data_IF_884387592908
#
_entry.id   IF_884387592908
#
_cell.length_a   1.000
_cell.length_b   1.000
_cell.length_c   1.000
_cell.angle_alpha   90.00
_cell.angle_beta   90.00
_cell.angle_gamma   90.00
#
_symmetry.space_group_name_H-M   'P 1'
#
loop_
_entity.id
_entity.type
_entity.pdbx_description
1 polymer ?
#
# COMPACT_ATOMS: atom_id res chain seq x y z
N UNK A 1 -9.68 34.48 47.54
CA UNK A 1 -9.74 33.87 46.10
C UNK A 1 -8.92 32.58 46.04
N UNK A 2 -9.95 31.11 45.77
CA UNK A 2 -8.80 30.31 45.35
C UNK A 2 -8.84 29.95 44.58
N UNK A 3 -6.77 29.54 44.03
CA UNK A 3 -6.42 29.47 42.90
C UNK A 3 -6.79 28.06 42.35
N UNK A 4 -7.07 27.39 41.47
CA UNK A 4 -7.59 26.14 40.84
C UNK A 4 -5.83 26.07 40.13
N UNK A 5 -4.96 25.30 41.14
CA UNK A 5 -4.04 24.81 40.38
C UNK A 5 -4.14 23.68 39.87
N UNK A 6 -4.49 23.81 38.22
CA UNK A 6 -4.22 22.30 37.61
C UNK A 6 -2.66 21.03 37.20
N UNK A 7 -3.09 20.15 37.84
CA UNK A 7 -2.28 19.29 37.41
C UNK A 7 -1.99 18.94 36.10
N UNK A 8 -0.39 19.12 35.98
CA UNK A 8 0.13 18.62 34.56
C UNK A 8 -0.22 17.12 34.14
N UNK A 9 -1.40 17.17 32.93
CA UNK A 9 -1.38 16.20 32.09
C UNK A 9 -0.48 15.61 32.12
N UNK A 10 0.43 14.24 32.39
CA UNK A 10 0.98 13.55 31.93
C UNK A 10 0.99 12.56 31.45
N UNK A 11 1.25 12.65 29.61
CA UNK A 11 1.09 11.79 28.46
C UNK A 11 2.53 10.88 29.23
N UNK A 12 1.79 9.55 29.77
CA UNK A 12 2.31 8.53 30.15
C UNK A 12 2.69 7.37 28.26
N UNK A 13 3.74 8.06 27.60
CA UNK A 13 4.29 7.44 26.38
C UNK A 13 4.60 5.98 27.07
N UNK A 14 3.38 5.27 27.54
CA UNK A 14 4.17 3.46 27.46
C UNK A 14 4.10 3.25 26.85
N UNK A 15 5.13 2.54 25.58
CA UNK A 15 5.54 1.88 24.79
C UNK A 15 4.56 0.73 24.85
N UNK A 16 3.41 0.04 24.62
CA UNK A 16 2.62 -1.09 24.36
C UNK A 16 1.32 -0.63 23.35
N UNK A 17 1.34 -0.83 22.32
CA UNK A 17 0.41 -0.66 20.99
C UNK A 17 0.43 -2.28 20.64
N UNK A 18 0.37 -3.40 21.34
CA UNK A 18 -0.43 -4.78 21.14
C UNK A 18 -1.51 -4.39 21.97
N UNK A 19 -2.30 -4.24 20.58
CA UNK A 19 -4.00 -3.78 21.11
C UNK A 19 -4.03 -4.48 19.64
N UNK A 20 -5.62 -5.48 19.53
CA UNK A 20 -6.48 -5.88 18.93
C UNK A 20 -7.33 -5.51 18.22
N UNK A 21 -7.40 -4.10 17.48
CA UNK A 21 -8.09 -3.58 17.13
C UNK A 21 -7.85 -2.73 16.09
N UNK A 22 -7.97 -1.76 14.96
CA UNK A 22 -8.10 -1.24 14.39
C UNK A 22 -6.99 -0.19 13.83
N UNK A 23 -5.90 -1.67 13.18
CA UNK A 23 -5.39 -0.14 11.60
C UNK A 23 -6.53 0.27 10.80
N UNK A 24 -6.70 1.23 10.63
CA UNK A 24 -8.19 2.03 9.57
C UNK A 24 -7.72 0.96 8.12
N UNK A 25 -9.11 0.94 7.99
CA UNK A 25 -9.31 0.86 6.36
C UNK A 25 -8.12 1.08 5.48
N UNK A 26 -7.74 2.50 5.55
CA UNK A 26 -6.22 3.23 4.64
C UNK A 26 -5.24 2.44 4.78
N UNK A 27 -4.81 1.91 6.13
CA UNK A 27 -3.50 1.87 6.67
C UNK A 27 -3.48 0.56 6.49
N UNK A 28 -4.29 -0.50 6.18
CA UNK A 28 -4.42 -1.45 5.02
C UNK A 28 -4.25 -1.54 3.54
N UNK A 29 -4.20 -0.76 3.18
CA UNK A 29 -3.76 -0.45 1.68
C UNK A 29 -2.75 -0.28 1.68
N UNK A 30 -2.27 1.05 2.33
CA UNK A 30 -0.80 1.26 2.71
C UNK A 30 0.89 0.20 2.37
N UNK A 31 0.41 -0.80 3.20
CA UNK A 31 1.37 -1.88 3.38
C UNK A 31 1.39 -2.75 2.24
N UNK A 32 0.39 -2.45 1.21
CA UNK A 32 1.16 -3.24 -0.15
C UNK A 32 1.84 -2.62 -0.62
N UNK A 33 1.42 -0.94 -0.77
CA UNK A 33 2.41 -0.07 -2.25
C UNK A 33 2.90 0.86 -1.11
N UNK A 34 4.50 1.00 -1.05
CA UNK A 34 5.28 1.57 -0.35
C UNK A 34 5.20 2.99 -0.73
N UNK A 35 5.05 3.84 0.07
CA UNK A 35 4.82 5.23 -0.72
C UNK A 35 6.09 5.80 -1.30
N UNK A 36 7.53 5.29 -0.69
CA UNK A 36 8.40 5.50 -1.81
C UNK A 36 8.68 5.08 -3.53
N UNK A 37 7.49 3.87 -3.41
CA UNK A 37 7.52 3.94 -5.26
C UNK A 37 6.51 4.39 -5.32
N UNK A 38 5.50 5.39 -4.96
CA UNK A 38 4.79 6.04 -5.45
C UNK A 38 5.53 7.52 -5.54
N UNK A 39 5.61 7.90 -4.49
CA UNK A 39 6.98 9.06 -4.50
C UNK A 39 8.06 9.02 -5.91
N UNK A 40 8.57 7.75 -6.55
CA UNK A 40 9.04 7.40 -7.56
C UNK A 40 8.30 7.97 -8.83
N UNK A 41 7.13 6.83 -8.63
CA UNK A 41 6.41 6.75 -10.27
C UNK A 41 6.02 8.01 -10.27
N UNK A 42 4.94 8.25 -9.74
CA UNK A 42 4.17 9.87 -9.48
C UNK A 42 4.92 11.04 -10.51
N UNK A 43 6.05 11.56 -9.80
CA UNK A 43 6.53 12.47 -10.56
C UNK A 43 7.23 12.05 -12.10
N UNK A 44 7.99 10.94 -11.94
CA UNK A 44 8.54 10.55 -12.98
C UNK A 44 7.29 10.06 -14.62
N UNK A 45 6.03 9.94 -14.01
CA UNK A 45 4.94 9.53 -15.06
C UNK A 45 4.71 11.08 -15.41
N UNK A 46 4.27 12.03 -14.63
CA UNK A 46 4.39 13.27 -14.93
C UNK A 46 5.37 14.15 -16.08
N UNK A 47 6.33 14.08 -15.49
CA UNK A 47 7.76 14.20 -16.57
C UNK A 47 7.57 13.43 -18.00
N UNK A 48 7.63 12.05 -17.83
CA UNK A 48 6.92 11.57 -19.49
C UNK A 48 6.19 11.75 -20.34
N UNK A 49 4.75 12.09 -19.64
CA UNK A 49 4.19 12.36 -20.64
C UNK A 49 3.25 11.72 -21.55
N UNK A 50 1.85 12.19 -21.56
CA UNK A 50 1.65 10.84 -22.64
C UNK A 50 1.99 10.19 -24.27
N UNK A 51 3.00 10.79 -24.75
CA UNK A 51 3.70 10.68 -25.84
C UNK A 51 4.13 9.94 -25.72
N UNK A 52 4.47 9.14 -24.90
CA UNK A 52 5.77 9.09 -24.72
C UNK A 52 5.30 7.07 -23.57
N UNK A 53 4.41 6.31 -24.50
CA UNK A 53 3.87 5.14 -23.86
C UNK A 53 5.02 4.34 -23.74
N UNK A 54 5.93 3.87 -24.31
CA UNK A 54 6.87 2.83 -24.30
C UNK A 54 7.63 3.04 -22.91
N UNK A 55 7.93 4.14 -22.80
CA UNK A 55 8.92 4.79 -21.32
C UNK A 55 8.10 4.99 -20.45
N UNK A 56 6.60 4.87 -20.30
CA UNK A 56 5.00 4.96 -19.19
C UNK A 56 5.28 3.06 -18.81
N UNK A 57 4.99 2.62 -20.02
CA UNK A 57 5.03 1.19 -19.55
C UNK A 57 6.59 0.57 -18.81
N UNK A 58 7.50 1.27 -19.43
CA UNK A 58 8.67 0.38 -18.77
C UNK A 58 8.54 1.32 -17.20
N UNK A 59 8.18 2.33 -17.16
CA UNK A 59 8.23 3.08 -15.85
C UNK A 59 7.21 2.23 -14.58
N UNK A 60 6.06 1.75 -15.39
CA UNK A 60 5.42 0.77 -14.52
C UNK A 60 5.97 -0.55 -13.96
N UNK A 61 6.64 -1.05 -15.14
CA UNK A 61 7.57 -2.21 -15.01
C UNK A 61 8.31 -2.18 -14.05
N UNK A 62 8.82 -1.03 -13.91
CA UNK A 62 9.86 -0.75 -12.99
C UNK A 62 9.40 -0.31 -11.59
N UNK A 63 8.64 -0.08 -11.38
CA UNK A 63 7.53 0.36 -10.10
C UNK A 63 7.17 -0.66 -9.20
N UNK A 64 6.62 -1.95 -10.29
CA UNK A 64 6.01 -3.15 -9.95
C UNK A 64 6.95 -3.80 -9.55
N UNK A 65 8.16 -3.85 -9.99
CA UNK A 65 9.31 -4.89 -9.56
C UNK A 65 9.83 -4.28 -8.99
N UNK A 66 10.34 -3.00 -8.58
CA UNK A 66 10.57 -1.77 -7.34
C UNK A 66 9.68 -2.27 -6.10
N UNK A 67 8.05 -2.45 -6.33
CA UNK A 67 7.62 -2.51 -5.56
C UNK A 67 7.65 -4.24 -4.24
N UNK A 68 7.13 -5.27 -5.67
CA UNK A 68 7.77 -6.76 -4.53
C UNK A 68 9.51 -6.69 -4.13
N UNK A 69 10.50 -5.76 -4.43
CA UNK A 69 11.68 -5.90 -4.44
C UNK A 69 11.79 -5.21 -3.26
N UNK A 70 11.44 -4.07 -2.96
CA UNK A 70 11.56 -3.49 -1.59
C UNK A 70 10.36 -4.39 -0.53
N UNK A 71 9.23 -4.95 -0.67
CA UNK A 71 8.87 -5.57 -0.08
C UNK A 71 9.31 -6.82 0.53
N UNK A 72 10.05 -7.46 -0.56
CA UNK A 72 10.95 -8.40 -0.32
C UNK A 72 11.72 -8.95 0.64
N UNK A 73 13.08 -7.11 0.06
CA UNK A 73 13.66 -7.29 1.33
C UNK A 73 13.79 -6.66 2.31
N UNK A 74 12.86 -6.41 2.62
CA UNK A 74 12.32 -5.71 3.95
C UNK A 74 11.57 -6.78 4.82
N UNK A 75 10.92 -7.90 4.11
CA UNK A 75 10.89 -8.81 4.99
C UNK A 75 11.60 -9.85 5.60
N UNK A 76 12.60 -10.05 4.49
CA UNK A 76 14.17 -10.77 4.84
C UNK A 76 14.85 -10.02 5.99
N UNK A 77 14.22 -8.88 6.97
CA UNK A 77 14.89 -8.48 8.23
C UNK A 77 13.72 -9.09 8.97
N UNK A 78 12.94 -9.63 8.69
CA UNK A 78 11.99 -10.26 10.11
C UNK A 78 12.17 -11.50 10.20
N UNK A 79 12.06 -11.81 11.26
CA UNK A 79 12.04 -13.73 11.72
C UNK A 79 11.33 -14.51 10.61
N UNK A 80 11.80 -15.90 10.12
CA UNK A 80 12.13 -16.03 8.89
C UNK A 80 10.25 -16.73 9.86
N UNK A 81 9.84 -17.13 10.59
CA UNK A 81 8.44 -17.14 10.98
C UNK A 81 7.18 -16.23 10.89
N UNK A 82 7.89 -15.08 10.53
CA UNK A 82 7.45 -13.51 10.53
C UNK A 82 7.28 -13.43 9.10
N UNK A 83 7.81 -14.13 8.32
CA UNK A 83 7.69 -13.44 7.09
C UNK A 83 6.72 -13.23 5.56
N UNK A 84 6.12 -12.40 5.39
CA UNK A 84 5.40 -12.44 4.45
C UNK A 84 5.09 -13.63 3.60
N UNK A 85 4.11 -13.71 3.62
CA UNK A 85 3.75 -15.02 2.07
C UNK A 85 3.66 -15.17 1.28
N UNK A 86 3.81 -15.78 0.10
CA UNK A 86 3.88 -15.97 -1.36
C UNK A 86 2.88 -14.83 -2.08
N UNK A 87 1.15 -14.99 -1.55
CA UNK A 87 0.62 -14.47 -1.96
C UNK A 87 0.25 -12.66 -1.36
N UNK A 88 1.23 -12.22 -0.44
CA UNK A 88 1.26 -11.22 -0.22
C UNK A 88 2.29 -10.04 -1.25
N UNK A 89 3.16 -11.00 -1.57
CA UNK A 89 3.37 -10.32 -2.97
C UNK A 89 2.50 -10.01 -4.41
N UNK A 90 2.17 -11.20 -4.62
CA UNK A 90 1.05 -11.05 -5.34
C UNK A 90 -0.36 -9.81 -5.30
N UNK A 91 -1.00 -9.64 -4.11
CA UNK A 91 -1.48 -8.93 -3.48
C UNK A 91 -0.87 -7.57 -4.04
N UNK A 92 0.41 -7.04 -3.07
CA UNK A 92 1.28 -6.02 -3.77
C UNK A 92 1.41 -5.20 -5.32
N UNK A 93 2.02 -6.41 -5.79
CA UNK A 93 1.65 -6.24 -7.01
C UNK A 93 0.13 -5.88 -7.91
N UNK A 94 -0.79 -6.21 -7.91
CA UNK A 94 -1.86 -5.93 -7.86
C UNK A 94 -2.24 -4.57 -7.36
N UNK A 95 -2.09 -4.13 -6.31
CA UNK A 95 -2.26 -2.67 -5.55
C UNK A 95 -1.70 -1.63 -6.14
N UNK A 96 -0.38 -1.88 -6.19
CA UNK A 96 0.47 -1.40 -7.54
C UNK A 96 -0.15 -0.92 -8.28
N UNK A 97 -0.86 -1.90 -9.35
CA UNK A 97 -1.23 -1.33 -10.49
C UNK A 97 -2.87 -0.76 -10.48
N UNK A 98 -3.17 -0.93 -9.18
CA UNK A 98 -4.27 -0.20 -9.20
C UNK A 98 -4.15 1.37 -8.85
N UNK A 99 -3.23 1.05 -8.07
CA UNK A 99 -2.60 3.07 -7.83
C UNK A 99 -1.79 3.73 -9.03
N UNK A 100 -0.96 3.08 -9.52
CA UNK A 100 -0.61 3.95 -11.00
C UNK A 100 -1.41 4.44 -11.54
N UNK A 101 -2.39 3.79 -12.35
CA UNK A 101 -3.42 4.24 -13.22
C UNK A 101 -4.43 5.48 -12.24
N UNK A 102 -4.32 5.54 -10.63
CA UNK A 102 -5.28 5.98 -9.79
C UNK A 102 -4.77 7.15 -9.68
N UNK A 103 -3.75 7.59 -9.69
CA UNK A 103 -2.21 8.61 -9.24
C UNK A 103 -1.70 8.99 -10.62
N UNK A 104 -1.95 8.71 -12.13
CA UNK A 104 -1.18 9.36 -12.83
C UNK A 104 -2.38 9.02 -13.97
N UNK A 105 -2.81 10.45 -14.33
CA UNK A 105 -4.08 10.27 -15.59
C UNK A 105 -3.05 9.52 -17.36
N UNK A 106 -1.37 9.90 -17.10
CA UNK A 106 -1.15 8.69 -18.19
C UNK A 106 -1.17 7.26 -18.42
N UNK A 107 -0.95 7.23 -16.75
CA UNK A 107 -1.11 5.57 -16.26
C UNK A 107 -2.84 5.07 -16.74
N UNK A 108 -3.17 5.64 -16.48
CA UNK A 108 -4.86 5.05 -16.71
C UNK A 108 -5.24 5.09 -18.65
N UNK A 109 -4.36 6.04 -18.69
CA UNK A 109 -4.90 6.09 -20.58
C UNK A 109 -3.87 4.74 -21.02
N UNK A 110 -3.23 4.51 -20.73
CA UNK A 110 -2.59 3.12 -20.81
C UNK A 110 -3.30 2.01 -20.78
N UNK A 111 -3.91 1.84 -19.79
CA UNK A 111 -5.14 1.33 -19.83
C UNK A 111 -6.74 1.26 -20.17
N UNK A 112 -6.76 2.39 -20.92
CA UNK A 112 -7.73 2.52 -21.65
C UNK A 112 -9.46 3.45 -20.78
N UNK A 113 -8.39 3.56 -19.68
CA UNK A 113 -9.40 3.72 -18.52
C UNK A 113 -9.56 5.53 -18.24
N UNK A 114 -10.29 5.95 -17.69
CA UNK A 114 -9.90 7.62 -17.35
C UNK A 114 -9.78 7.67 -15.91
N UNK A 115 -9.49 9.09 -15.18
CA UNK A 115 -9.51 9.20 -14.17
C UNK A 115 -10.74 8.27 -13.10
N UNK A 116 -11.86 8.83 -13.20
CA UNK A 116 -12.99 8.29 -12.21
C UNK A 116 -12.84 6.67 -12.48
N UNK A 117 -12.91 5.76 -13.58
CA UNK A 117 -12.99 4.62 -13.64
C UNK A 117 -11.40 4.07 -13.11
N UNK A 118 -10.33 4.95 -13.02
CA UNK A 118 -8.87 4.14 -12.49
C UNK A 118 -9.41 4.76 -11.32
N UNK A 119 -9.91 5.79 -10.57
CA UNK A 119 -10.41 5.82 -8.97
C UNK A 119 -11.54 4.97 -8.58
N UNK A 120 -12.37 4.51 -9.27
CA UNK A 120 -13.40 3.04 -8.93
C UNK A 120 -12.87 2.09 -8.85
N UNK A 121 -11.80 1.74 -9.62
CA UNK A 121 -11.25 0.65 -9.66
C UNK A 121 -9.85 0.72 -8.19
N UNK A 122 -9.28 1.38 -8.06
CA UNK A 122 -8.84 1.82 -6.67
C UNK A 122 -9.63 1.34 -5.75
N UNK A 123 -10.23 2.24 -5.66
CA UNK A 123 -11.25 2.00 -4.16
C UNK A 123 -11.75 0.74 -4.45
N UNK A 124 -12.01 0.22 -5.04
CA UNK A 124 -12.39 -1.17 -5.45
C UNK A 124 -11.82 -2.06 -4.52
N UNK A 125 -10.22 -1.61 -4.99
CA UNK A 125 -8.92 -2.70 -5.12
C UNK A 125 -8.62 -2.09 -3.21
N UNK A 126 -8.50 -1.23 -2.65
CA UNK A 126 -8.77 -1.44 -1.19
C UNK A 126 -9.68 -1.46 -0.38
N UNK A 127 -10.96 -2.07 -0.73
CA UNK A 127 -11.47 -2.68 -0.09
C UNK A 127 -11.14 -4.37 -0.17
N UNK A 128 -10.74 -5.18 -1.71
CA UNK A 128 -10.74 -6.06 -2.02
C UNK A 128 -9.62 -6.76 -1.67
N UNK A 129 -8.46 -6.05 -1.72
CA UNK A 129 -6.91 -6.60 -1.34
C UNK A 129 -6.57 -7.00 -0.02
N UNK A 130 -7.23 -6.01 0.96
CA UNK A 130 -7.03 -6.70 2.53
C UNK A 130 -8.35 -7.88 2.66
N UNK A 131 -9.48 -7.51 2.02
CA UNK A 131 -9.99 -8.92 2.01
C UNK A 131 -9.15 -10.30 1.99
N UNK A 132 -8.95 -10.24 0.53
CA UNK A 132 -8.45 -11.22 -0.04
C UNK A 132 -7.43 -11.65 1.02
N UNK A 133 -6.14 -11.31 1.67
CA UNK A 133 -4.84 -11.23 1.64
C UNK A 133 -5.42 -12.52 3.49
N UNK A 134 -6.78 -11.57 4.11
CA UNK A 134 -7.10 -12.14 5.57
C UNK A 134 -7.83 -13.63 5.43
N UNK A 135 -8.23 -13.74 3.84
CA UNK A 135 -8.97 -14.63 3.45
C UNK A 135 -8.07 -16.23 3.30
N UNK A 136 -6.76 -15.94 2.40
CA UNK A 136 -5.48 -16.43 2.15
C UNK A 136 -5.16 -16.59 2.89
N UNK A 137 -4.61 -16.35 3.93
CA UNK A 137 -4.32 -16.18 5.20
C UNK A 137 -4.90 -17.10 6.14
N UNK A 138 -5.95 -17.38 6.48
CA UNK A 138 -6.99 -18.00 7.02
C UNK A 138 -7.00 -19.61 6.27
N UNK A 139 -7.05 -19.58 5.22
CA UNK A 139 -7.13 -20.61 4.79
C UNK A 139 -5.98 -21.68 4.90
N UNK A 140 -4.81 -21.07 4.63
CA UNK A 140 -3.35 -21.71 4.73
C UNK A 140 -2.84 -22.09 6.28
N UNK A 141 -3.75 -21.17 7.35
CA UNK A 141 -3.53 -21.41 8.11
C UNK A 141 -4.81 -22.13 9.40
N UNK A 142 -5.15 -23.85 8.58
CA UNK A 142 -6.41 -24.26 9.75
C UNK A 142 -6.31 -24.10 10.96
N UNK A 143 -7.16 -24.15 11.24
CA UNK A 143 -7.68 -23.58 13.14
C UNK A 143 -6.87 -24.95 13.76
N UNK A 144 -6.02 -24.25 14.18
CA UNK A 144 -5.66 -25.24 15.37
C UNK A 144 -6.66 -25.49 16.55
#
# INVERSE_FOLDING_TARGET
MPRTVVPPVRFRNSGTSSGVGGDGLPERLVKYVPAETLAFFVPLAAVIGPDRRPLLIALLCVGLVGTIGYLWLAGQQTAPDERPLPHFYVLAAVAYLCWAPATSPHAAALLGLDQVEAGVVLTLAVFLVPLADELLVRLRRPAR
#
